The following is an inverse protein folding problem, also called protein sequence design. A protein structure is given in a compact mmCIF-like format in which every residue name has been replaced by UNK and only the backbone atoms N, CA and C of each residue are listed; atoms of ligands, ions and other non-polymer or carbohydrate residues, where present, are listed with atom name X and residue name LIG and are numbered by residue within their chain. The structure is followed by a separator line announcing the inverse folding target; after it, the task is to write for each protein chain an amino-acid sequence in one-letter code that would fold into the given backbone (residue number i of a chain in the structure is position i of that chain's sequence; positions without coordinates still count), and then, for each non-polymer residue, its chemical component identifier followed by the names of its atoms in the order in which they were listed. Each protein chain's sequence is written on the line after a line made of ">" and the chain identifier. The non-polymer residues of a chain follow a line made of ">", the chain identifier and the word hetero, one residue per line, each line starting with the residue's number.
data_IF_938205422112
#
_entry.id   IF_938205422112
#
_cell.length_a   1.000
_cell.length_b   1.000
_cell.length_c   1.000
_cell.angle_alpha   90.00
_cell.angle_beta   90.00
_cell.angle_gamma   90.00
#
_symmetry.space_group_name_H-M   'P 1'
#
loop_
_entity.id
_entity.type
_entity.pdbx_description
1 polymer ?
#
# COMPACT_ATOMS: atom_id res chain seq x y z
N UNK A 1 8.75 -20.13 -7.59
CA UNK A 1 7.87 -21.42 -7.09
C UNK A 1 6.58 -20.30 -7.19
N UNK A 2 5.14 -20.69 -7.75
CA UNK A 2 4.45 -20.29 -8.18
C UNK A 2 3.25 -20.30 -7.15
N UNK A 3 1.92 -20.12 -6.45
CA UNK A 3 1.10 -20.65 -5.73
C UNK A 3 -0.14 -20.36 -6.56
N UNK A 4 -0.33 -21.32 -7.66
CA UNK A 4 -2.13 -21.18 -8.45
C UNK A 4 -2.81 -21.25 -7.51
N UNK A 5 -4.14 -20.32 -7.75
CA UNK A 5 -4.97 -20.54 -7.09
C UNK A 5 -5.93 -21.77 -6.58
N UNK A 6 -5.78 -22.69 -7.75
CA UNK A 6 -6.77 -24.12 -7.70
C UNK A 6 -5.70 -25.10 -8.01
N UNK A 7 -4.82 -24.90 -7.40
CA UNK A 7 -3.75 -25.66 -7.94
C UNK A 7 -3.89 -26.80 -6.69
N UNK A 8 -2.52 -28.15 -6.54
CA UNK A 8 -2.48 -28.99 -5.55
C UNK A 8 -0.96 -28.08 -4.24
N UNK A 9 -1.39 -28.10 -3.05
CA UNK A 9 -0.74 -27.38 -1.93
C UNK A 9 0.87 -28.06 -2.30
N UNK A 10 2.04 -27.01 -2.53
CA UNK A 10 3.74 -27.66 -2.37
C UNK A 10 3.95 -28.65 -1.08
N UNK A 11 3.84 -29.82 -1.10
CA UNK A 11 4.41 -30.55 0.08
C UNK A 11 5.06 -29.60 0.51
N UNK A 12 6.56 -29.14 0.22
CA UNK A 12 7.25 -28.26 0.52
C UNK A 12 7.60 -26.84 0.07
N UNK A 13 6.76 -25.72 0.38
CA UNK A 13 6.48 -24.20 0.22
C UNK A 13 8.06 -23.68 -0.08
N UNK A 14 8.84 -24.24 0.45
CA UNK A 14 10.25 -23.22 1.11
C UNK A 14 9.79 -22.18 1.82
N UNK A 15 11.12 -21.39 2.20
CA UNK A 15 10.44 -19.92 2.84
C UNK A 15 10.22 -19.20 2.26
N UNK A 16 9.03 -18.86 2.36
CA UNK A 16 7.88 -17.81 2.10
C UNK A 16 8.43 -16.56 2.22
N UNK A 17 9.10 -15.86 1.25
CA UNK A 17 9.38 -14.19 1.11
C UNK A 17 8.12 -13.73 0.31
N UNK A 18 7.06 -13.64 1.39
CA UNK A 18 5.45 -13.55 0.93
C UNK A 18 5.43 -11.95 2.20
N UNK A 19 6.84 -11.10 2.39
CA UNK A 19 6.69 -9.88 3.10
C UNK A 19 8.26 -8.96 2.81
N UNK A 20 7.70 -7.62 2.14
CA UNK A 20 6.10 -6.70 2.29
C UNK A 20 5.19 -7.41 1.00
N UNK A 21 4.11 -7.14 0.71
CA UNK A 21 3.18 -8.03 -0.34
C UNK A 21 3.25 -6.76 -1.12
N UNK A 22 3.78 -6.77 -2.42
CA UNK A 22 4.75 -5.36 -3.29
C UNK A 22 3.38 -5.43 -4.14
N UNK A 23 2.56 -6.49 -4.82
CA UNK A 23 0.81 -6.31 -5.27
C UNK A 23 0.17 -5.30 -4.32
N UNK A 24 -0.45 -5.55 -2.86
CA UNK A 24 -0.88 -5.03 -1.97
C UNK A 24 -0.27 -3.07 -2.05
N UNK A 25 1.40 -2.67 -1.58
CA UNK A 25 1.93 -1.77 -2.11
C UNK A 25 1.72 -0.77 -2.86
N UNK A 26 1.45 -1.49 -3.96
CA UNK A 26 1.06 -0.48 -5.35
C UNK A 26 -0.04 -0.41 -5.16
N UNK A 27 -1.04 -0.66 -4.64
CA UNK A 27 -2.61 -0.36 -4.75
C UNK A 27 -2.65 0.77 -3.63
N UNK A 28 -1.90 0.40 -1.89
CA UNK A 28 -1.95 1.88 -1.12
C UNK A 28 -1.31 2.83 -1.77
N UNK A 29 -0.15 2.86 -2.94
CA UNK A 29 0.77 3.97 -3.48
C UNK A 29 -0.36 5.22 -3.69
N UNK A 30 -1.67 4.69 -4.57
CA UNK A 30 -3.08 5.41 -4.82
C UNK A 30 -3.26 6.25 -3.74
N UNK A 31 -2.93 6.36 -2.21
CA UNK A 31 -3.24 7.14 -1.41
C UNK A 31 -2.04 8.76 -0.95
N UNK A 32 -1.42 8.43 -1.62
CA UNK A 32 -0.70 9.97 -2.45
C UNK A 32 -1.45 10.42 -2.77
N UNK A 33 -1.82 10.48 -3.80
CA UNK A 33 -3.30 11.88 -4.26
C UNK A 33 -3.61 12.32 -3.25
N UNK A 34 -4.00 12.24 -1.93
CA UNK A 34 -4.31 12.48 -0.62
C UNK A 34 -3.93 13.96 -0.81
N UNK A 35 -2.33 14.23 -0.88
CA UNK A 35 -1.78 15.49 -0.89
C UNK A 35 -1.52 16.30 -1.74
N UNK A 36 -1.59 15.62 -3.16
CA UNK A 36 -2.01 16.22 -4.35
C UNK A 36 -3.35 17.78 -4.03
N UNK A 37 -4.15 16.71 -3.85
CA UNK A 37 -5.75 17.37 -3.39
C UNK A 37 -5.90 17.89 -2.17
N UNK A 38 -5.20 17.60 -0.88
CA UNK A 38 -5.43 18.35 0.33
C UNK A 38 -5.58 19.86 0.66
N UNK A 39 -4.58 20.49 0.13
CA UNK A 39 -5.08 21.64 0.10
C UNK A 39 -5.62 22.38 -0.86
N UNK A 40 -6.55 22.46 -1.69
CA UNK A 40 -7.82 22.93 -2.44
C UNK A 40 -9.35 22.08 -2.41
N UNK A 41 -8.61 20.59 -2.40
CA UNK A 41 -10.19 19.76 -2.23
C UNK A 41 -10.59 18.62 -1.61
N UNK A 42 -10.57 19.40 -0.24
CA UNK A 42 -10.46 17.98 0.98
C UNK A 42 -10.99 16.68 1.05
N UNK A 43 -12.08 16.95 0.46
CA UNK A 43 -13.59 16.03 0.11
C UNK A 43 -12.53 14.76 -0.79
N UNK A 44 -12.16 15.18 -1.72
CA UNK A 44 -11.77 14.81 -3.00
C UNK A 44 -10.37 13.68 -2.26
N UNK A 45 -9.43 14.51 -1.65
CA UNK A 45 -8.42 13.87 -1.11
C UNK A 45 -8.64 12.72 -0.29
N UNK A 46 -9.96 12.68 0.82
CA UNK A 46 -10.06 11.80 1.56
C UNK A 46 -10.82 10.52 0.61
N UNK A 47 -11.50 10.90 -0.51
CA UNK A 47 -12.38 9.97 -1.44
C UNK A 47 -11.19 9.21 -2.39
N UNK A 48 -9.75 9.94 -2.62
CA UNK A 48 -8.35 8.93 -2.97
C UNK A 48 -7.44 8.32 -2.44
N UNK A 49 -7.90 8.65 -0.84
CA UNK A 49 -7.42 7.87 0.30
C UNK A 49 -7.97 7.30 0.27
N UNK A 50 -9.52 6.77 0.44
CA UNK A 50 -10.40 5.68 0.87
C UNK A 50 -10.24 4.95 -0.24
N UNK A 51 -9.92 5.11 -1.86
CA UNK A 51 -9.49 4.57 -2.80
C UNK A 51 -8.59 3.59 -2.62
N UNK A 52 -7.18 4.60 -2.45
CA UNK A 52 -6.01 4.24 -2.04
C UNK A 52 -5.98 2.76 -1.60
N UNK A 53 -7.05 2.90 -0.10
CA UNK A 53 -6.98 1.57 0.87
C UNK A 53 -8.25 0.72 -0.10
N UNK A 54 -9.23 0.57 -0.54
CA UNK A 54 -9.79 -0.06 -1.02
C UNK A 54 -9.50 -1.11 -2.79
N UNK A 55 -7.94 -0.04 -3.08
CA UNK A 55 -7.31 -0.87 -4.09
C UNK A 55 -5.94 -1.40 -3.69
N UNK A 56 -5.48 -1.23 -2.63
CA UNK A 56 -4.59 -1.86 -1.96
C UNK A 56 -5.34 -3.32 -0.90
N UNK A 57 -5.83 -3.13 -0.73
CA UNK A 57 -6.61 -4.59 -0.31
C UNK A 57 -7.18 -5.28 -1.46
N UNK A 58 -7.74 -4.75 -2.40
CA UNK A 58 -8.63 -5.29 -3.62
C UNK A 58 -7.61 -6.40 -4.25
N UNK A 59 -5.74 -5.63 -4.66
CA UNK A 59 -4.64 -6.50 -5.14
C UNK A 59 -4.49 -7.24 -4.07
N UNK A 60 -3.97 -7.56 -2.61
CA UNK A 60 -4.10 -8.24 -1.75
C UNK A 60 -4.85 -9.10 -1.60
N UNK A 61 -5.96 -9.14 -1.62
CA UNK A 61 -7.05 -10.15 -1.47
C UNK A 61 -7.05 -11.27 -2.39
N UNK A 62 -6.22 -11.10 -3.69
CA UNK A 62 -5.89 -12.48 -4.82
C UNK A 62 -4.65 -12.95 -4.38
N UNK A 63 -4.09 -12.37 -3.13
CA UNK A 63 -2.87 -12.53 -2.96
C UNK A 63 -3.00 -13.46 -1.46
N UNK A 64 -3.95 -13.69 -0.78
CA UNK A 64 -4.81 -14.24 0.42
C UNK A 64 -5.30 -15.11 0.09
N UNK A 65 -5.85 -15.03 -1.40
CA UNK A 65 -6.84 -16.42 -1.73
C UNK A 65 -6.06 -17.20 -2.42
N UNK A 66 -4.82 -17.10 -2.90
CA UNK A 66 -4.07 -17.95 -2.91
C UNK A 66 -2.80 -18.77 -1.72
N UNK A 67 -3.06 -18.23 -0.66
CA UNK A 67 -2.60 -18.41 0.19
C UNK A 67 -1.21 -18.21 0.61
N UNK A 68 -0.69 -17.16 -0.21
CA UNK A 68 0.31 -16.85 -0.65
C UNK A 68 0.75 -15.85 0.35
N UNK A 69 -0.14 -14.90 0.89
CA UNK A 69 -0.07 -13.81 2.18
C UNK A 69 -1.40 -13.87 3.03
N UNK A 70 -0.69 -13.76 4.28
CA UNK A 70 -1.96 -13.01 5.64
C UNK A 70 -1.91 -11.78 5.45
N UNK A 71 -3.54 -11.62 6.11
CA UNK A 71 -4.00 -10.15 5.99
C UNK A 71 -3.09 -9.47 6.44
N UNK A 72 -2.40 -9.48 7.61
CA UNK A 72 -1.50 -8.90 8.53
C UNK A 72 -0.16 -8.15 7.47
N UNK A 73 0.01 -8.97 6.65
CA UNK A 73 1.46 -8.69 5.83
C UNK A 73 1.08 -7.44 5.04
N UNK A 74 -0.45 -7.31 4.30
CA UNK A 74 -1.04 -6.38 3.43
C UNK A 74 -1.38 -5.18 4.86
N UNK A 75 -1.83 -5.48 5.83
CA UNK A 75 -1.63 -4.49 6.79
C UNK A 75 -0.75 -3.67 7.02
N UNK A 76 0.21 -4.16 7.34
CA UNK A 76 1.20 -3.89 7.74
C UNK A 76 2.32 -2.98 6.44
N UNK A 77 1.97 -3.50 5.21
CA UNK A 77 2.34 -3.16 3.92
C UNK A 77 1.94 -1.70 4.02
N UNK A 78 0.29 -1.69 4.30
CA UNK A 78 -0.47 -0.05 3.86
C UNK A 78 0.17 0.50 5.05
N UNK A 79 0.82 0.18 6.12
CA UNK A 79 1.26 0.79 6.88
C UNK A 79 2.18 1.95 6.93
N UNK A 80 3.46 1.10 6.37
CA UNK A 80 4.60 1.66 5.49
C UNK A 80 4.44 2.71 4.27
N UNK A 81 3.57 2.14 3.28
CA UNK A 81 3.01 2.78 2.46
C UNK A 81 2.80 4.00 2.82
N UNK A 82 2.01 4.17 4.04
CA UNK A 82 1.54 5.85 4.36
C UNK A 82 2.57 6.62 4.63
N UNK A 83 2.88 5.72 5.82
CA UNK A 83 3.80 6.66 6.54
C UNK A 83 5.46 6.99 5.79
N UNK A 84 5.61 6.15 4.61
CA UNK A 84 6.56 6.39 3.81
C UNK A 84 6.32 8.13 3.15
N UNK A 85 4.79 7.75 2.70
CA UNK A 85 4.12 9.05 1.74
C UNK A 85 4.06 10.44 2.55
N UNK A 86 3.97 10.17 4.47
CA UNK A 86 3.82 11.05 5.21
C UNK A 86 5.35 11.71 5.28
N UNK A 87 6.05 11.07 5.68
CA UNK A 87 7.53 11.69 5.74
C UNK A 87 8.10 12.15 4.34
N UNK A 88 7.56 11.99 3.34
CA UNK A 88 8.17 12.66 1.86
C UNK A 88 7.44 13.98 1.63
N UNK A 89 6.52 13.89 2.45
CA UNK A 89 5.66 15.10 2.17
C UNK A 89 5.80 16.19 3.41
N UNK A 90 6.02 15.42 4.58
CA UNK A 90 6.60 16.62 5.21
C UNK A 90 7.74 17.12 5.59
N UNK A 91 8.96 16.40 4.44
CA UNK A 91 10.13 16.85 4.11
C UNK A 91 10.02 17.50 3.28
N UNK A 92 9.24 17.57 2.24
CA UNK A 92 9.00 18.31 1.03
C UNK A 92 8.47 20.04 1.26
N UNK A 93 7.42 20.05 2.24
CA UNK A 93 6.81 21.10 3.05
C UNK A 93 7.46 21.69 3.80
N UNK A 94 8.09 21.02 4.36
CA UNK A 94 9.60 21.68 5.47
C UNK A 94 10.38 22.17 5.17
N UNK A 95 10.76 21.72 3.56
CA UNK A 95 12.35 21.89 3.39
C UNK A 95 11.37 23.43 2.45
N UNK A 96 10.35 23.46 1.76
CA UNK A 96 9.76 24.87 1.35
C UNK A 96 9.82 26.03 2.15
N UNK A 97 9.01 25.53 2.97
CA UNK A 97 9.22 26.56 4.34
C UNK A 97 10.19 27.16 4.97
N UNK A 98 11.22 26.42 4.84
CA UNK A 98 12.57 27.05 4.98
C UNK A 98 13.15 27.62 4.18
N UNK A 99 12.76 27.72 3.39
CA UNK A 99 13.77 28.13 1.91
C UNK A 99 12.94 30.14 1.42
N UNK A 100 11.49 29.84 2.15
CA UNK A 100 10.83 31.05 1.32
C UNK A 100 10.27 32.17 3.19
N UNK A 101 11.62 31.55 3.82
CA UNK A 101 11.52 32.47 5.09
C UNK A 101 12.97 32.92 4.82
#
# INVERSE_FOLDING_TARGET
>A
MSFPLFGAVPALPGPGRCFPGGHASSGFAVMALFFLFYPQRPRLAWCCWCGGIALGMLMGFGQIMRGAHFLTHNLWAGWWVWLSQLAIYWMISGYWRRKMR
#
